data_IF_245522864474
#
_entry.id   IF_245522864474
#
_cell.length_a   1.000
_cell.length_b   1.000
_cell.length_c   1.000
_cell.angle_alpha   90.00
_cell.angle_beta   90.00
_cell.angle_gamma   90.00
#
_symmetry.space_group_name_H-M   'P 1'
#
loop_
_entity.id
_entity.type
_entity.pdbx_description
1 polymer ?
#
# COMPACT_ATOMS: atom_id res chain seq x y z
N UNK A 1 49.49 -15.13 -34.18
CA UNK A 1 49.66 -14.81 -32.42
C UNK A 1 48.83 -14.02 -31.56
N UNK A 2 48.49 -15.05 -30.77
CA UNK A 2 47.97 -15.06 -29.19
C UNK A 2 47.61 -13.10 -28.66
N UNK A 3 46.80 -12.47 -28.32
CA UNK A 3 45.50 -12.82 -27.74
C UNK A 3 44.95 -11.73 -26.60
N UNK A 4 43.44 -11.82 -26.54
CA UNK A 4 42.97 -11.38 -25.07
C UNK A 4 43.21 -9.70 -25.03
N UNK A 5 42.27 -8.99 -24.73
CA UNK A 5 41.86 -8.35 -22.95
C UNK A 5 40.57 -7.98 -23.09
N UNK A 6 39.65 -8.31 -22.37
CA UNK A 6 38.14 -7.40 -21.36
C UNK A 6 37.45 -6.84 -21.83
N UNK A 7 36.09 -7.64 -21.82
CA UNK A 7 34.74 -7.47 -21.57
C UNK A 7 35.14 -6.19 -20.61
N UNK A 8 33.85 -4.92 -20.55
CA UNK A 8 33.31 -4.62 -19.85
C UNK A 8 32.15 -4.49 -20.08
N UNK A 9 31.04 -5.10 -20.42
CA UNK A 9 30.55 -4.87 -19.19
C UNK A 9 29.65 -3.72 -18.19
N UNK A 10 28.99 -2.45 -19.23
CA UNK A 10 28.62 -1.73 -18.59
C UNK A 10 27.42 -2.57 -17.56
N UNK A 11 27.71 -2.14 -16.62
CA UNK A 11 27.26 -2.24 -15.37
C UNK A 11 25.81 -1.27 -15.35
N UNK A 12 24.53 -2.30 -14.66
CA UNK A 12 23.53 -1.54 -15.17
C UNK A 12 23.24 -0.14 -14.26
N UNK A 13 22.61 0.99 -14.68
CA UNK A 13 22.14 1.60 -14.18
C UNK A 13 22.06 1.50 -13.01
N UNK A 14 22.53 2.50 -11.96
CA UNK A 14 22.16 2.57 -10.32
C UNK A 14 21.10 3.56 -9.43
N UNK A 15 20.72 4.38 -10.75
CA UNK A 15 19.70 5.47 -10.76
C UNK A 15 18.34 4.78 -10.88
N UNK A 16 18.28 3.84 -10.79
CA UNK A 16 16.57 3.60 -10.47
C UNK A 16 16.47 3.83 -9.55
N UNK A 17 15.69 5.35 -9.03
CA UNK A 17 15.46 5.95 -7.80
C UNK A 17 14.87 5.40 -7.04
N UNK A 18 15.83 5.90 -5.41
CA UNK A 18 15.02 5.44 -3.97
C UNK A 18 13.75 5.44 -3.67
N UNK A 19 13.46 6.75 -4.40
CA UNK A 19 11.75 6.99 -4.16
C UNK A 19 11.27 5.73 -4.97
N UNK A 20 11.40 5.43 -6.45
CA UNK A 20 10.86 4.03 -6.67
C UNK A 20 10.26 3.10 -6.40
N UNK A 21 11.62 2.69 -5.40
CA UNK A 21 11.51 1.31 -4.31
C UNK A 21 10.50 1.69 -3.48
N UNK A 22 10.54 2.91 -2.68
CA UNK A 22 9.58 3.66 -1.81
C UNK A 22 7.68 3.65 -2.33
N UNK A 23 7.96 3.66 -3.54
CA UNK A 23 6.31 3.69 -4.09
C UNK A 23 5.80 2.42 -4.12
N UNK A 24 7.19 1.22 -4.62
CA UNK A 24 6.44 0.28 -4.35
C UNK A 24 6.39 -0.67 -3.58
N UNK A 25 7.20 -0.35 -2.24
CA UNK A 25 6.81 -0.96 -0.92
C UNK A 25 5.86 -0.72 -0.75
N UNK A 26 5.29 0.38 -0.20
CA UNK A 26 4.23 1.08 -0.10
C UNK A 26 2.85 0.74 -0.26
N UNK A 27 3.26 0.54 -1.82
CA UNK A 27 2.33 -0.42 -2.96
C UNK A 27 1.75 -1.39 -2.50
N UNK A 28 2.75 -2.26 -2.50
CA UNK A 28 2.79 -3.80 -2.26
C UNK A 28 2.19 -4.00 -0.57
N UNK A 29 2.26 -2.95 0.40
CA UNK A 29 1.70 -2.84 2.01
C UNK A 29 0.46 -2.54 1.91
N UNK A 30 -0.27 -1.62 0.52
CA UNK A 30 -1.71 -1.79 0.32
C UNK A 30 -2.12 -2.73 -0.29
N UNK A 31 -1.37 -3.68 -0.95
CA UNK A 31 -2.67 -4.91 -1.85
C UNK A 31 -2.52 -5.46 -0.70
N UNK A 32 -1.42 -5.90 -0.01
CA UNK A 32 -1.37 -7.05 1.36
C UNK A 32 -2.41 -6.34 2.52
N UNK A 33 -2.88 -5.35 2.71
CA UNK A 33 -3.30 -5.19 3.55
C UNK A 33 -5.53 -5.01 3.17
N UNK A 34 -4.95 -4.38 2.09
CA UNK A 34 -6.57 -4.39 1.26
C UNK A 34 -7.06 -6.42 1.06
N UNK A 35 -5.92 -7.03 0.71
CA UNK A 35 -6.28 -8.40 0.63
C UNK A 35 -6.33 -9.07 1.94
N UNK A 36 -5.79 -8.52 3.37
CA UNK A 36 -6.40 -9.11 4.44
C UNK A 36 -7.54 -8.72 5.26
N UNK A 37 -8.11 -7.63 4.17
CA UNK A 37 -9.33 -7.16 4.59
C UNK A 37 -10.51 -7.73 4.23
N UNK A 38 -10.32 -8.50 3.23
CA UNK A 38 -11.01 -8.99 2.00
C UNK A 38 -11.63 -7.50 0.95
N UNK A 39 -10.59 -7.03 0.79
CA UNK A 39 -10.97 -5.99 -0.45
C UNK A 39 -10.51 -5.49 -1.50
N UNK A 40 -9.36 -7.30 -1.75
CA UNK A 40 -8.60 -7.47 -2.86
C UNK A 40 -9.22 -7.19 -4.14
N UNK A 41 -10.94 -7.24 -4.57
CA UNK A 41 -11.62 -6.74 -5.63
C UNK A 41 -11.52 -5.28 -5.77
N UNK A 42 -11.29 -4.84 -4.61
CA UNK A 42 -11.39 -3.14 -4.59
C UNK A 42 -9.75 -3.00 -5.36
N UNK A 43 -8.97 -3.24 -4.65
CA UNK A 43 -7.54 -3.33 -5.37
C UNK A 43 -7.49 -2.25 -6.33
N UNK A 44 -8.16 -2.81 -8.00
CA UNK A 44 -8.55 -2.95 -9.06
C UNK A 44 -8.89 -0.82 -9.28
N UNK A 45 -9.44 -0.46 -8.58
CA UNK A 45 -9.93 0.74 -8.48
C UNK A 45 -8.51 1.86 -8.07
N UNK A 46 -7.48 1.70 -7.90
CA UNK A 46 -6.40 2.40 -7.29
C UNK A 46 -5.03 2.52 -8.08
N UNK A 47 -4.59 3.19 -8.22
CA UNK A 47 -3.04 3.28 -9.29
C UNK A 47 -2.35 2.45 -8.38
N UNK A 48 -1.31 2.34 -9.45
CA UNK A 48 -0.10 1.52 -8.51
C UNK A 48 0.96 1.98 -8.07
N UNK A 49 0.58 2.92 -7.35
CA UNK A 49 1.55 4.24 -7.11
C UNK A 49 0.57 4.46 -5.49
N UNK A 50 -0.63 3.63 -5.30
CA UNK A 50 -1.25 3.60 -4.12
C UNK A 50 -0.93 3.46 -3.21
N UNK A 51 -1.06 3.78 -1.88
CA UNK A 51 -0.64 3.58 -0.33
C UNK A 51 -1.23 3.52 0.54
N UNK A 52 -1.23 2.99 1.89
CA UNK A 52 -1.63 3.36 2.67
C UNK A 52 -2.00 4.65 3.30
N UNK A 53 -1.02 5.20 3.65
CA UNK A 53 -0.99 6.64 3.88
C UNK A 53 -2.34 7.43 3.25
N UNK A 54 -1.91 7.22 1.45
CA UNK A 54 -3.01 7.94 0.93
C UNK A 54 -4.46 7.87 1.13
N UNK A 55 -4.23 5.79 1.24
CA UNK A 55 -5.83 5.48 1.69
C UNK A 55 -6.46 5.76 2.67
N UNK A 56 -5.91 6.09 4.20
CA UNK A 56 -6.24 6.57 5.27
C UNK A 56 -6.87 7.73 5.12
N UNK A 57 -5.83 8.75 4.05
CA UNK A 57 -6.52 10.26 4.06
C UNK A 57 -7.71 10.17 3.13
N UNK A 58 -8.21 9.45 2.44
CA UNK A 58 -9.41 9.33 1.32
C UNK A 58 -10.28 9.53 2.55
N UNK A 59 -11.35 10.21 1.59
CA UNK A 59 -12.82 10.22 2.44
C UNK A 59 -13.65 9.49 0.80
N UNK A 60 -14.91 9.23 1.24
CA UNK A 60 -16.54 8.92 0.59
C UNK A 60 -16.21 9.32 -1.02
N UNK A 61 -16.00 10.56 -1.08
CA UNK A 61 -16.45 11.54 -2.27
C UNK A 61 -14.70 11.13 -3.01
N UNK A 62 -13.79 11.11 -2.47
CA UNK A 62 -12.92 11.01 -3.30
C UNK A 62 -13.02 9.07 -3.66
N UNK A 63 -12.98 8.41 -3.12
CA UNK A 63 -13.58 7.59 -3.70
C UNK A 63 -14.21 6.76 -4.83
N UNK A 64 -14.90 7.91 -4.79
CA UNK A 64 -16.19 8.10 -6.09
C UNK A 64 -15.49 8.82 -7.26
N UNK A 65 -15.26 9.94 -6.60
CA UNK A 65 -14.81 11.04 -7.93
C UNK A 65 -13.14 10.42 -8.41
N UNK A 66 -12.46 10.09 -7.71
CA UNK A 66 -10.85 10.67 -8.09
C UNK A 66 -10.09 8.88 -8.36
N UNK A 67 -11.17 7.65 -7.59
CA UNK A 67 -10.56 5.94 -7.57
C UNK A 67 -11.80 5.79 -8.63
N UNK A 68 -12.91 6.00 -9.00
CA UNK A 68 -14.18 5.75 -9.82
C UNK A 68 -14.70 4.43 -9.17
N UNK A 69 -14.70 4.22 -7.84
CA UNK A 69 -15.52 3.37 -7.21
C UNK A 69 -17.07 3.97 -7.09
N UNK A 70 -18.04 3.59 -8.05
CA UNK A 70 -19.07 3.70 -8.38
C UNK A 70 -20.33 2.82 -7.42
N UNK A 71 -20.01 1.68 -7.31
CA UNK A 71 -20.50 0.99 -5.96
C UNK A 71 -20.75 1.48 -4.26
N UNK A 72 -21.98 1.82 -3.74
CA UNK A 72 -22.11 2.57 -2.69
C UNK A 72 -21.24 1.56 -1.36
N UNK A 73 -21.65 0.00 -1.54
CA UNK A 73 -21.62 -0.87 -0.98
C UNK A 73 -20.05 -1.13 -0.81
N UNK A 74 -19.51 -0.91 -1.84
CA UNK A 74 -17.97 -0.95 -1.86
C UNK A 74 -17.05 0.24 -1.09
N UNK A 75 -17.95 1.50 -1.39
CA UNK A 75 -16.86 2.17 -0.92
C UNK A 75 -17.71 2.41 0.71
N UNK A 76 -18.40 2.03 1.56
CA UNK A 76 -18.92 1.68 2.88
C UNK A 76 -18.29 0.63 3.55
N UNK A 77 -17.60 -0.35 2.67
CA UNK A 77 -16.95 -1.51 2.83
C UNK A 77 -15.23 -1.10 3.46
N UNK A 78 -14.84 -0.09 1.99
CA UNK A 78 -13.38 0.32 2.36
C UNK A 78 -13.30 1.56 3.60
N UNK A 79 -14.42 2.19 3.82
CA UNK A 79 -14.27 2.70 5.08
C UNK A 79 -14.72 2.65 6.47
N UNK A 80 -15.49 1.03 6.43
CA UNK A 80 -15.08 0.86 7.21
C UNK A 80 -13.77 -0.10 8.29
N UNK A 81 -13.37 -0.23 7.30
CA UNK A 81 -12.33 -1.27 7.10
C UNK A 81 -11.42 0.07 7.71
N UNK A 82 -11.22 0.81 6.76
CA UNK A 82 -9.88 2.33 7.48
C UNK A 82 -10.31 2.44 8.77
N UNK A 83 -12.06 2.36 9.53
CA UNK A 83 -12.00 2.83 10.42
C UNK A 83 -11.73 1.79 11.48
N UNK A 84 -12.04 0.91 11.43
CA UNK A 84 -11.75 -0.42 12.22
C UNK A 84 -10.31 -0.34 12.43
N UNK A 85 -9.39 -0.24 11.32
CA UNK A 85 -8.11 -0.76 11.41
C UNK A 85 -7.34 1.03 12.54
N UNK A 86 -7.70 1.88 12.19
CA UNK A 86 -7.49 3.08 13.02
C UNK A 86 -7.41 2.09 14.63
N UNK A 87 -8.12 1.74 15.01
CA UNK A 87 -9.23 1.08 16.32
C UNK A 87 -7.83 0.07 16.72
N UNK A 88 -7.62 -1.34 16.11
CA UNK A 88 -6.78 -2.46 16.29
C UNK A 88 -5.76 -1.52 16.53
N UNK A 89 -4.97 -0.48 15.75
CA UNK A 89 -3.70 0.08 16.37
C UNK A 89 -3.66 0.79 17.63
N UNK A 90 -4.86 0.62 18.51
CA UNK A 90 -5.41 1.68 19.59
C UNK A 90 -5.55 0.50 20.64
N UNK A 91 -6.22 -0.88 20.49
CA UNK A 91 -6.60 -1.45 21.38
C UNK A 91 -4.92 -2.57 22.11
N UNK A 92 -3.83 -2.51 21.25
CA UNK A 92 -2.96 -2.98 22.28
C UNK A 92 -2.39 -2.69 23.27
N UNK A 93 -3.12 -1.95 23.99
CA UNK A 93 -2.21 -0.89 25.32
C UNK A 93 -3.13 -0.96 26.71
N UNK A 94 -3.99 -2.38 26.88
CA UNK A 94 -4.70 -2.45 28.08
C UNK A 94 -4.63 -3.68 28.65
N UNK A 95 -3.11 -4.55 28.68
CA UNK A 95 -3.20 -5.73 29.45
C UNK A 95 -1.80 -5.56 30.15
N UNK A 96 -1.67 -4.37 31.12
CA UNK A 96 -0.51 -4.92 31.96
C UNK A 96 -1.67 -3.87 33.17
N UNK A 97 -1.51 -4.52 34.52
CA UNK A 97 -1.56 -4.14 35.58
C UNK A 97 -3.25 -3.76 35.87
N UNK A 98 -3.84 -4.72 37.29
CA UNK A 98 -2.66 -4.83 38.26
C UNK A 98 -3.74 -5.89 39.19
N UNK A 99 -2.86 -6.94 39.28
CA UNK A 99 -3.19 -7.43 40.42
C UNK A 99 -3.07 -7.02 41.75
N UNK A 100 -3.70 -7.12 42.66
CA UNK A 100 -3.56 -7.08 43.76
C UNK A 100 -5.01 -7.16 44.84
#
# INVERSE_FOLDING_TARGET
MASLIKRKLNRGDPLRSEPEKNVVRGHALFVRFMERKGLADCVRHFPANMTLGQLKSTNPRELKQRYGVQDSKQRERIMLVMSESHREDQSDTDHSELVR
#
